data_IF_785465417390
#
_entry.id   IF_785465417390
#
_cell.length_a   1.000
_cell.length_b   1.000
_cell.length_c   1.000
_cell.angle_alpha   90.00
_cell.angle_beta   90.00
_cell.angle_gamma   90.00
#
_symmetry.space_group_name_H-M   'P 1'
#
loop_
_entity.id
_entity.type
_entity.pdbx_description
1 polymer ?
#
# COMPACT_ATOMS: atom_id res chain seq x y z
N UNK A 1 -15.04 15.49 -7.35
CA UNK A 1 -14.47 13.80 -6.71
C UNK A 1 -13.40 13.89 -7.08
N UNK A 2 -12.43 13.80 -6.22
CA UNK A 2 -11.10 13.18 -6.32
C UNK A 2 -11.25 11.77 -6.31
N UNK A 3 -10.40 11.36 -7.37
CA UNK A 3 -10.14 9.78 -6.91
C UNK A 3 -9.16 9.32 -6.43
N UNK A 4 -9.50 8.70 -5.25
CA UNK A 4 -8.19 7.92 -3.90
C UNK A 4 -8.21 6.27 -4.30
N UNK A 5 -6.58 6.18 -4.55
CA UNK A 5 -5.86 5.03 -4.82
C UNK A 5 -4.71 4.58 -4.00
N UNK A 6 -5.16 3.07 -3.81
CA UNK A 6 -4.17 2.67 -2.80
C UNK A 6 -3.01 2.02 -3.61
N UNK A 7 -1.76 2.03 -3.32
CA UNK A 7 -0.32 0.84 -4.29
C UNK A 7 -0.26 -0.24 -3.18
N UNK A 8 -0.62 -1.36 -3.70
CA UNK A 8 0.20 -2.06 -3.14
C UNK A 8 1.65 -2.91 -3.15
N UNK A 9 2.44 -3.60 -2.68
CA UNK A 9 2.65 -4.86 -3.59
C UNK A 9 2.87 -6.07 -2.74
N UNK A 10 2.44 -6.64 -3.85
CA UNK A 10 1.28 -8.34 -3.47
C UNK A 10 0.02 -7.69 -2.64
N UNK A 11 -0.46 -7.92 -1.46
CA UNK A 11 -1.25 -7.59 -0.34
C UNK A 11 -0.90 -6.73 0.27
N UNK A 12 0.38 -6.07 0.80
CA UNK A 12 0.63 -5.56 1.14
C UNK A 12 0.95 -4.09 1.26
N UNK A 13 -0.31 -2.89 1.67
CA UNK A 13 -0.20 -1.77 1.06
C UNK A 13 1.28 -0.79 1.16
N UNK A 14 1.40 -0.02 0.49
CA UNK A 14 2.82 0.84 0.31
C UNK A 14 2.28 2.48 0.59
N UNK A 15 1.66 2.59 -0.12
CA UNK A 15 1.12 4.69 -0.52
C UNK A 15 0.05 4.58 -1.21
N UNK A 16 -0.78 5.62 -0.23
CA UNK A 16 -2.12 6.38 -0.81
C UNK A 16 -1.63 7.44 -1.62
N UNK A 17 -3.17 7.59 -3.14
CA UNK A 17 -2.63 8.44 -3.92
C UNK A 17 -3.80 8.98 -4.01
N UNK A 18 -4.49 10.31 -3.94
CA UNK A 18 -5.38 10.89 -4.40
C UNK A 18 -5.27 12.35 -5.67
N UNK A 19 -6.17 12.05 -6.68
CA UNK A 19 -5.89 12.62 -7.44
C UNK A 19 -7.22 13.44 -8.23
N UNK A 20 -7.53 14.90 -8.50
CA UNK A 20 -8.21 14.78 -9.02
C UNK A 20 -7.42 16.24 -10.32
N UNK A 21 -8.42 16.12 -11.69
CA UNK A 21 -7.62 16.06 -13.01
C UNK A 21 -5.78 16.37 -12.77
N UNK A 22 -5.37 16.91 -13.07
CA UNK A 22 -3.90 17.78 -12.66
C UNK A 22 -3.50 17.77 -11.54
N UNK A 23 -4.35 17.95 -10.21
CA UNK A 23 -4.02 18.22 -9.06
C UNK A 23 -3.67 16.51 -8.49
N UNK A 24 -2.21 16.03 -7.35
CA UNK A 24 -2.22 14.95 -7.07
C UNK A 24 -1.73 15.23 -5.60
N UNK A 25 -2.35 14.39 -4.76
CA UNK A 25 -1.56 13.86 -3.08
C UNK A 25 -1.41 12.77 -3.10
N UNK A 26 -0.32 12.60 -2.70
CA UNK A 26 0.68 11.30 -2.40
C UNK A 26 0.74 11.22 -0.80
N UNK A 27 0.49 10.31 -0.14
CA UNK A 27 1.17 9.46 1.09
C UNK A 27 1.84 8.50 1.31
N UNK A 28 3.00 8.26 1.76
CA UNK A 28 3.66 6.87 1.77
C UNK A 28 3.54 6.40 3.23
N UNK A 29 3.21 5.27 3.89
CA UNK A 29 3.13 4.60 4.55
C UNK A 29 4.28 4.46 5.67
N UNK A 30 4.22 4.42 6.36
CA UNK A 30 5.01 4.37 8.02
C UNK A 30 6.03 2.93 7.59
N UNK A 31 7.53 3.58 7.91
CA UNK A 31 8.57 2.54 7.58
C UNK A 31 8.27 0.86 7.44
N UNK A 32 7.27 0.28 8.60
CA UNK A 32 6.90 -0.57 8.76
C UNK A 32 6.91 -1.28 7.80
N UNK A 33 5.53 -0.91 6.95
CA UNK A 33 4.92 -1.30 5.32
C UNK A 33 6.18 -1.61 4.84
N UNK A 34 7.25 -0.65 4.62
CA UNK A 34 8.73 -0.83 2.97
C UNK A 34 9.26 -1.77 3.98
N UNK A 35 8.99 -1.91 5.33
CA UNK A 35 10.15 -2.93 6.00
C UNK A 35 9.60 -4.54 5.69
N UNK A 36 8.35 -4.83 5.62
CA UNK A 36 7.70 -5.73 5.79
C UNK A 36 7.30 -6.41 3.58
N UNK A 37 7.26 -5.62 3.22
CA UNK A 37 7.52 -5.54 1.88
C UNK A 37 8.93 -5.70 1.55
N UNK A 38 9.53 -5.68 1.82
CA UNK A 38 11.37 -6.12 1.97
C UNK A 38 11.40 -7.67 2.40
N UNK A 39 11.14 -7.74 3.78
CA UNK A 39 10.72 -9.11 3.76
C UNK A 39 10.34 -10.00 3.43
N UNK A 40 9.13 -9.69 2.92
CA UNK A 40 7.85 -10.45 1.92
C UNK A 40 8.92 -10.79 0.41
N UNK A 41 9.42 -10.23 -0.01
CA UNK A 41 10.07 -10.08 -1.21
C UNK A 41 11.32 -10.53 -0.63
N UNK A 42 12.08 -10.68 0.24
CA UNK A 42 13.57 -11.66 0.19
C UNK A 42 12.94 -12.66 0.66
N UNK A 43 11.98 -13.18 1.51
CA UNK A 43 11.00 -14.45 1.71
C UNK A 43 10.63 -15.40 0.69
N UNK A 44 10.32 -14.51 -0.45
CA UNK A 44 9.82 -15.12 -1.86
C UNK A 44 10.74 -15.17 -2.84
N UNK A 45 11.99 -14.90 -2.61
CA UNK A 45 12.75 -14.99 -3.67
C UNK A 45 12.80 -13.65 -4.80
N UNK A 46 11.73 -12.94 -4.37
CA UNK A 46 11.36 -11.69 -5.29
C UNK A 46 12.66 -10.80 -5.27
N UNK A 47 13.20 -10.43 -4.05
CA UNK A 47 14.39 -9.68 -4.21
C UNK A 47 15.34 -9.20 -4.49
N UNK A 48 15.61 -8.06 -5.45
CA UNK A 48 16.53 -7.81 -6.43
C UNK A 48 16.39 -8.79 -7.79
N UNK A 49 15.08 -8.78 -8.10
CA UNK A 49 14.48 -9.63 -9.59
C UNK A 49 13.30 -8.74 -10.13
N UNK A 50 13.51 -8.82 -11.08
CA UNK A 50 12.21 -7.72 -11.90
C UNK A 50 10.90 -8.55 -11.37
N UNK A 51 10.63 -9.51 -10.80
CA UNK A 51 9.47 -10.19 -9.84
C UNK A 51 9.11 -9.43 -8.75
N UNK A 52 10.08 -8.24 -8.12
CA UNK A 52 9.77 -7.50 -7.25
C UNK A 52 8.41 -5.80 -7.74
N UNK A 53 9.43 -5.78 -9.21
CA UNK A 53 8.80 -4.41 -9.69
C UNK A 53 7.36 -5.20 -10.39
N UNK A 54 6.87 -6.73 -11.05
CA UNK A 54 6.03 -6.76 -11.31
C UNK A 54 4.89 -6.96 -10.56
N UNK A 55 5.00 -7.11 -9.04
CA UNK A 55 4.33 -7.45 -8.51
C UNK A 55 3.31 -6.37 -7.62
N UNK A 56 3.95 -5.45 -8.31
CA UNK A 56 2.96 -3.55 -7.96
C UNK A 56 2.02 -3.99 -8.54
N UNK A 57 1.09 -3.64 -7.53
CA UNK A 57 -0.61 -3.12 -8.19
C UNK A 57 -1.43 -2.01 -7.57
N UNK A 58 -2.29 -1.45 -8.36
CA UNK A 58 -3.22 -0.21 -8.08
C UNK A 58 -4.39 -1.01 -7.32
N UNK A 59 -5.09 -0.48 -6.36
CA UNK A 59 -6.70 -0.82 -5.96
C UNK A 59 -7.34 0.14 -7.17
N UNK A 60 -8.34 -0.38 -7.16
CA UNK A 60 -9.50 0.39 -8.03
C UNK A 60 -9.47 1.87 -7.50
N UNK A 61 -9.97 2.98 -8.49
CA UNK A 61 -10.21 4.47 -7.74
C UNK A 61 -11.35 3.99 -6.82
N UNK A 62 -11.18 5.10 -5.79
CA UNK A 62 -12.47 4.92 -4.52
C UNK A 62 -12.83 6.67 -4.93
N UNK A 63 -14.00 7.29 -5.20
CA UNK A 63 -14.00 8.52 -5.54
C UNK A 63 -14.37 9.15 -3.68
N UNK A 64 -13.56 10.00 -3.72
CA UNK A 64 -13.26 10.89 -2.37
C UNK A 64 -13.71 12.48 -2.42
N UNK A 65 -13.45 13.43 -1.31
CA UNK A 65 -13.86 14.74 -1.37
C UNK A 65 -13.17 15.61 -2.70
N UNK A 66 -12.79 16.57 -2.87
CA UNK A 66 -12.10 17.48 -3.62
C UNK A 66 -10.96 17.91 -2.46
N UNK A 67 -10.69 17.78 -1.12
CA UNK A 67 -9.72 17.99 -0.25
C UNK A 67 -8.48 17.28 -0.60
N UNK A 68 -7.56 17.13 -1.42
CA UNK A 68 -6.42 15.63 -1.80
C UNK A 68 -5.81 15.43 -0.44
N UNK A 69 -4.98 16.24 0.38
CA UNK A 69 -4.58 16.55 1.49
C UNK A 69 -5.00 15.98 2.62
N UNK A 70 -6.53 15.86 2.81
CA UNK A 70 -7.37 15.75 4.04
C UNK A 70 -7.61 13.91 3.74
N UNK A 71 -7.96 13.77 2.68
CA UNK A 71 -8.47 12.60 2.18
C UNK A 71 -6.55 11.55 1.84
N UNK A 72 -5.67 11.67 1.86
CA UNK A 72 -4.68 11.21 1.41
C UNK A 72 -4.20 10.98 2.71
N UNK A 73 -4.37 12.02 3.70
CA UNK A 73 -3.79 11.89 5.43
C UNK A 73 -4.49 10.73 5.69
N UNK A 74 -6.01 11.30 5.82
CA UNK A 74 -6.91 10.20 6.51
C UNK A 74 -7.14 8.76 6.07
N UNK A 75 -6.72 8.27 4.58
CA UNK A 75 -6.61 7.10 4.08
C UNK A 75 -5.04 6.61 4.89
N UNK A 76 -4.04 7.36 4.76
CA UNK A 76 -3.25 6.82 5.66
C UNK A 76 -3.04 6.32 6.62
N UNK A 77 -3.83 7.41 7.80
CA UNK A 77 -4.11 6.82 9.11
C UNK A 77 -4.58 5.66 9.04
N UNK A 78 -6.18 5.43 8.38
CA UNK A 78 -6.92 4.53 8.43
C UNK A 78 -6.12 3.39 8.02
N UNK A 79 -5.42 3.28 6.76
CA UNK A 79 -4.60 1.82 6.63
C UNK A 79 -3.25 1.52 7.83
N UNK A 80 -3.05 2.59 8.40
CA UNK A 80 -1.73 2.19 9.15
C UNK A 80 -2.52 1.83 10.53
N UNK A 81 -4.11 2.39 10.91
CA UNK A 81 -4.45 1.49 12.03
C UNK A 81 -5.01 -0.43 12.14
N UNK A 82 -5.85 -0.46 10.67
CA UNK A 82 -5.82 -1.47 10.03
C UNK A 82 -4.58 -2.68 9.72
N UNK A 83 -3.94 -1.83 10.00
CA UNK A 83 -2.05 -3.03 9.62
C UNK A 83 -1.48 -2.56 10.69
N UNK A 84 -1.57 -3.20 11.51
CA UNK A 84 -0.88 -2.96 12.81
C UNK A 84 0.38 -4.15 12.39
N UNK A 85 1.68 -3.95 13.30
CA UNK A 85 3.36 -4.44 13.23
C UNK A 85 2.77 -5.92 13.12
N UNK A 86 2.05 -6.82 14.01
CA UNK A 86 1.89 -8.24 13.94
C UNK A 86 1.03 -8.70 12.19
N UNK A 87 0.31 -7.76 12.22
CA UNK A 87 -0.50 -8.23 10.75
C UNK A 87 0.83 -8.18 9.47
N UNK A 88 1.44 -7.05 9.58
CA UNK A 88 2.25 -6.50 8.63
C UNK A 88 3.29 -8.29 8.96
N UNK A 89 3.96 -8.77 9.98
CA UNK A 89 5.16 -9.70 9.89
C UNK A 89 4.39 -11.11 9.57
N UNK A 90 2.73 -11.04 9.73
CA UNK A 90 2.47 -12.69 9.74
C UNK A 90 2.45 -12.51 7.58
N UNK A 91 1.76 -11.25 7.20
CA UNK A 91 1.80 -11.11 5.25
C UNK A 91 3.06 -11.33 4.95
N UNK A 92 4.02 -10.67 5.53
CA UNK A 92 5.43 -10.72 5.11
C UNK A 92 6.01 -12.06 4.96
N UNK A 93 5.14 -12.47 6.12
CA UNK A 93 6.32 -14.36 6.15
C UNK A 93 5.14 -15.17 5.67
N UNK A 94 4.42 -14.87 5.07
CA UNK A 94 3.48 -15.48 4.04
C UNK A 94 4.06 -15.11 2.25
N UNK A 95 5.31 -14.05 2.41
CA UNK A 95 5.34 -13.68 0.77
C UNK A 95 4.70 -12.38 0.30
N UNK A 96 4.00 -11.71 1.49
CA UNK A 96 3.15 -10.34 1.21
C UNK A 96 1.96 -10.75 1.04
N UNK A 97 1.92 -12.20 0.60
CA UNK A 97 -0.14 -12.59 0.71
C UNK A 97 -0.79 -12.57 1.38
N UNK A 98 -1.86 -12.26 1.63
CA UNK A 98 -2.96 -12.65 2.84
C UNK A 98 -3.52 -14.54 2.43
N UNK A 99 -3.33 -15.03 3.61
CA UNK A 99 -4.14 -16.47 2.98
C UNK A 99 -5.83 -16.11 2.61
N UNK A 100 -5.94 -16.54 2.00
CA UNK A 100 -7.05 -16.91 1.15
C UNK A 100 -8.02 -17.48 2.48
N UNK A 101 -8.69 -16.81 3.06
CA UNK A 101 -9.97 -17.19 3.34
C UNK A 101 -11.05 -18.51 2.78
#
# INVERSE_FOLDING_TARGET
MADKVIVFWRDIPAQVIVKKGRQTAKRELAARFAEAIDMAAMRSGAAGTDAYLAEWRRADPEPVSDDLEAEAEKAAMEIETLWPQDRLVEVARSGGRLADE
#
